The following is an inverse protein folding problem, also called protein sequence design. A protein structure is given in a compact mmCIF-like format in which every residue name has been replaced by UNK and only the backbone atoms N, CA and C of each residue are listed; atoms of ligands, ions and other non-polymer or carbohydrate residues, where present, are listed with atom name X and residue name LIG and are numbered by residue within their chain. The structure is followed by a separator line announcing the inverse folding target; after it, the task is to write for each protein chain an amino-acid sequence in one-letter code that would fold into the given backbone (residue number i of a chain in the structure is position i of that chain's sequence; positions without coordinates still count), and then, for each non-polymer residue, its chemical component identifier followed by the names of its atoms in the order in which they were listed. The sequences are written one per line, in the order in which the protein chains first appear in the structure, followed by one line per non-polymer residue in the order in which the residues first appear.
data_IF_604872806791
#
_entry.id   IF_604872806791
#
_cell.length_a   1.000
_cell.length_b   1.000
_cell.length_c   1.000
_cell.angle_alpha   90.00
_cell.angle_beta   90.00
_cell.angle_gamma   90.00
#
_symmetry.space_group_name_H-M   'P 1'
#
loop_
_entity.id
_entity.type
_entity.pdbx_description
1 polymer ?
#
# COMPACT_ATOMS: atom_id res chain seq x y z
N UNK A 1 46.64 -2.85 -0.40
CA UNK A 1 46.96 -3.12 -1.72
C UNK A 1 46.21 -2.90 -2.70
N UNK A 2 44.99 -4.24 -3.33
CA UNK A 2 44.16 -4.05 -4.02
C UNK A 2 43.48 -2.79 -3.72
N UNK A 3 42.80 -2.52 -3.21
CA UNK A 3 41.63 -0.89 -2.80
C UNK A 3 42.72 -0.15 -2.98
N UNK A 4 43.91 -0.07 -2.99
CA UNK A 4 44.52 0.97 -3.67
C UNK A 4 44.97 1.54 -4.52
N UNK A 5 45.24 0.19 -5.77
CA UNK A 5 45.60 -0.14 -7.00
C UNK A 5 44.30 0.15 -7.80
N UNK A 6 43.23 0.22 -7.36
CA UNK A 6 41.70 0.64 -7.65
C UNK A 6 41.48 1.86 -7.77
N UNK A 7 42.16 2.79 -6.61
CA UNK A 7 42.00 4.31 -6.85
C UNK A 7 43.52 4.67 -7.98
N UNK A 8 44.44 4.29 -7.65
CA UNK A 8 45.72 4.44 -8.62
C UNK A 8 45.46 4.23 -10.24
N UNK A 9 44.44 3.14 -10.22
CA UNK A 9 44.28 2.74 -11.48
C UNK A 9 43.23 3.65 -12.22
N UNK A 10 42.03 4.13 -11.37
CA UNK A 10 40.99 5.32 -11.56
C UNK A 10 40.29 3.74 -11.67
N UNK A 11 40.07 2.78 -11.57
CA UNK A 11 39.17 1.55 -12.09
C UNK A 11 37.71 1.62 -12.28
N UNK A 12 37.28 3.17 -11.26
CA UNK A 12 35.79 3.02 -11.59
C UNK A 12 35.48 4.10 -12.90
N UNK A 13 36.25 4.90 -13.33
CA UNK A 13 35.56 5.63 -14.23
C UNK A 13 36.13 4.97 -15.37
N UNK A 14 37.04 3.58 -15.46
CA UNK A 14 37.27 2.36 -16.82
C UNK A 14 35.92 1.31 -16.42
N UNK A 15 35.88 1.14 -15.33
CA UNK A 15 34.55 0.37 -15.29
C UNK A 15 33.18 0.74 -15.99
N UNK A 16 33.18 2.24 -15.69
CA UNK A 16 31.83 3.20 -16.50
C UNK A 16 32.29 3.70 -17.98
N UNK A 17 33.88 3.53 -18.17
CA UNK A 17 34.15 3.32 -19.26
C UNK A 17 33.51 2.09 -20.51
N UNK A 18 33.30 1.22 -19.77
CA UNK A 18 32.95 -0.03 -20.42
C UNK A 18 31.45 -0.34 -20.33
N UNK A 19 30.78 0.56 -20.03
CA UNK A 19 28.88 0.55 -20.21
C UNK A 19 28.83 1.86 -20.86
N UNK A 20 29.47 2.93 -21.28
CA UNK A 20 29.51 3.95 -22.48
C UNK A 20 28.49 3.02 -23.58
N UNK A 21 26.95 3.99 -23.80
CA UNK A 21 26.14 3.60 -24.80
C UNK A 21 26.91 3.10 -26.16
N UNK A 22 28.24 4.55 -26.40
CA UNK A 22 28.97 4.01 -28.10
C UNK A 22 29.11 2.52 -27.87
N UNK A 23 29.51 1.98 -26.82
CA UNK A 23 30.18 0.55 -27.30
C UNK A 23 29.30 -0.61 -26.74
N UNK A 24 29.12 -1.56 -28.20
CA UNK A 24 29.06 -2.77 -27.62
C UNK A 24 29.40 -3.85 -26.63
N UNK A 25 29.45 -3.53 -25.30
CA UNK A 25 29.77 -4.51 -24.44
C UNK A 25 28.45 -5.30 -24.16
N UNK A 26 28.55 -6.36 -24.63
CA UNK A 26 28.27 -7.73 -23.53
C UNK A 26 27.62 -7.79 -22.86
N UNK A 27 26.32 -8.76 -22.30
CA UNK A 27 25.68 -8.83 -21.47
C UNK A 27 26.71 -9.47 -20.32
N UNK A 28 27.35 -10.36 -20.27
CA UNK A 28 27.72 -10.83 -19.35
C UNK A 28 29.05 -10.13 -18.80
N UNK A 29 29.69 -9.16 -19.27
CA UNK A 29 30.70 -8.11 -19.05
C UNK A 29 30.02 -6.89 -17.68
N UNK A 30 28.69 -6.38 -18.08
CA UNK A 30 27.38 -5.36 -17.92
C UNK A 30 27.57 -6.17 -16.75
N UNK A 31 26.99 -7.36 -16.68
CA UNK A 31 26.30 -7.95 -15.20
C UNK A 31 27.95 -8.15 -14.56
N UNK A 32 28.75 -8.41 -15.17
CA UNK A 32 29.99 -8.94 -13.67
C UNK A 32 30.95 -7.76 -13.50
N UNK A 33 30.35 -6.43 -13.97
CA UNK A 33 30.26 -5.05 -13.49
C UNK A 33 29.32 -4.71 -12.63
N UNK A 34 28.10 -5.18 -12.76
CA UNK A 34 27.30 -4.46 -11.16
C UNK A 34 27.67 -6.06 -10.38
N UNK A 35 27.90 -6.96 -10.45
CA UNK A 35 27.79 -7.92 -9.82
C UNK A 35 29.39 -7.66 -8.51
N UNK A 36 30.19 -7.10 -9.05
CA UNK A 36 31.52 -6.73 -8.91
C UNK A 36 31.21 -5.81 -7.98
N UNK A 37 31.01 -4.66 -8.72
CA UNK A 37 30.47 -3.42 -7.71
C UNK A 37 29.45 -3.51 -6.76
N UNK A 38 28.60 -4.37 -7.14
CA UNK A 38 27.54 -4.72 -5.97
C UNK A 38 28.56 -5.52 -4.60
N UNK A 39 29.45 -6.00 -4.81
CA UNK A 39 30.07 -7.07 -3.82
C UNK A 39 31.04 -5.86 -3.10
N UNK A 40 31.72 -5.18 -4.16
CA UNK A 40 32.85 -4.00 -3.30
C UNK A 40 32.19 -3.18 -2.41
N UNK A 41 31.07 -2.40 -2.87
CA UNK A 41 30.07 -1.11 -2.22
C UNK A 41 29.66 -2.53 -0.83
N UNK A 42 29.17 -3.44 -0.80
CA UNK A 42 28.88 -3.77 0.45
C UNK A 42 30.24 -4.44 1.82
N UNK A 43 31.37 -4.63 0.77
CA UNK A 43 32.46 -5.34 1.91
C UNK A 43 33.39 -4.08 2.16
N UNK A 44 33.34 -2.84 1.57
CA UNK A 44 34.23 -2.18 1.69
C UNK A 44 34.02 -0.90 2.92
N UNK A 45 35.66 -1.31 3.92
CA UNK A 45 34.68 -1.06 5.54
C UNK A 45 35.99 0.30 5.96
N UNK A 46 36.40 0.88 4.64
CA UNK A 46 37.53 2.01 4.74
C UNK A 46 36.71 3.37 4.40
N UNK A 47 36.83 3.80 5.28
CA UNK A 47 36.10 5.40 5.32
C UNK A 47 36.85 6.48 4.22
N UNK A 48 37.83 6.66 4.19
CA UNK A 48 38.21 7.19 3.04
C UNK A 48 38.20 6.46 1.72
N UNK A 49 38.26 5.57 1.50
CA UNK A 49 38.33 5.02 -0.04
C UNK A 49 36.65 5.37 0.02
N UNK A 50 35.67 5.37 0.91
CA UNK A 50 34.38 5.38 0.58
C UNK A 50 34.47 6.64 0.23
N UNK A 51 34.91 7.68 1.06
CA UNK A 51 34.61 9.01 0.90
C UNK A 51 35.26 9.67 -0.44
N UNK A 52 36.65 8.74 -0.99
CA UNK A 52 37.02 9.31 -2.71
C UNK A 52 36.10 8.34 -4.09
N UNK A 53 35.39 7.08 -3.57
CA UNK A 53 34.82 6.67 -4.71
C UNK A 53 33.15 7.24 -4.90
N UNK A 54 32.49 8.39 -3.67
CA UNK A 54 31.69 8.57 -3.52
C UNK A 54 31.73 10.27 -3.98
N UNK A 55 33.10 11.08 -4.03
CA UNK A 55 33.18 12.13 -4.42
C UNK A 55 33.46 12.46 -5.78
N UNK A 56 33.90 11.48 -6.47
CA UNK A 56 33.65 11.30 -8.06
C UNK A 56 32.28 10.28 -8.45
N UNK A 57 31.82 11.54 -9.02
CA UNK A 57 30.33 11.40 -9.53
C UNK A 57 29.75 10.24 -10.42
N UNK A 58 30.55 9.38 -10.78
CA UNK A 58 30.92 8.00 -11.16
C UNK A 58 29.88 6.80 -10.54
N UNK A 59 29.54 7.22 -9.21
CA UNK A 59 28.70 6.68 -8.67
C UNK A 59 27.03 6.98 -9.19
N UNK A 60 26.55 8.34 -9.09
CA UNK A 60 25.71 8.95 -10.02
C UNK A 60 25.39 8.65 -11.33
N UNK A 61 26.47 8.85 -12.07
CA UNK A 61 26.57 8.22 -13.40
C UNK A 61 26.20 6.74 -13.62
N UNK A 62 26.76 5.66 -12.93
CA UNK A 62 26.49 4.00 -12.80
C UNK A 62 24.67 3.85 -11.84
N UNK A 63 24.27 4.72 -11.40
CA UNK A 63 23.24 5.10 -10.42
C UNK A 63 21.99 4.72 -11.89
N UNK A 64 22.39 6.06 -12.49
CA UNK A 64 21.34 6.73 -13.46
C UNK A 64 21.74 5.89 -15.05
N UNK A 65 22.74 5.23 -15.00
CA UNK A 65 22.94 4.40 -16.16
C UNK A 65 21.96 3.45 -16.99
N UNK A 66 21.23 3.96 -18.30
CA UNK A 66 20.40 3.15 -18.34
C UNK A 66 20.73 1.56 -19.07
N UNK A 67 20.65 0.75 -18.10
CA UNK A 67 20.38 -0.51 -18.15
C UNK A 67 19.13 -1.12 -19.09
N UNK A 68 19.37 -2.17 -19.90
CA UNK A 68 17.69 -2.64 -20.28
C UNK A 68 17.28 -3.70 -19.51
N UNK A 69 16.10 -2.91 -18.52
CA UNK A 69 15.85 -4.06 -17.79
C UNK A 69 14.83 -4.50 -18.30
N UNK A 70 14.43 -5.03 -19.75
CA UNK A 70 14.12 -6.56 -19.88
C UNK A 70 14.82 -7.74 -19.61
N UNK A 71 15.91 -7.60 -19.59
CA UNK A 71 16.92 -8.68 -18.95
C UNK A 71 16.93 -8.78 -17.00
N UNK A 72 16.19 -9.51 -16.58
CA UNK A 72 15.71 -9.67 -15.41
C UNK A 72 17.23 -9.88 -14.89
N UNK A 73 18.01 -10.59 -14.87
CA UNK A 73 19.60 -11.21 -14.49
C UNK A 73 20.08 -9.51 -14.47
N UNK A 74 20.26 -8.53 -14.82
CA UNK A 74 20.79 -7.27 -15.28
C UNK A 74 20.24 -6.72 -14.19
N UNK A 75 19.07 -6.81 -14.47
CA UNK A 75 17.92 -5.77 -13.39
C UNK A 75 18.41 -5.94 -11.97
N UNK A 76 18.27 -7.38 -11.52
CA UNK A 76 18.96 -8.53 -10.09
C UNK A 76 20.22 -7.92 -10.24
N UNK A 77 20.83 -7.90 -10.71
CA UNK A 77 22.06 -7.60 -10.37
C UNK A 77 22.33 -5.69 -9.87
N UNK A 78 21.85 -4.81 -10.95
CA UNK A 78 21.31 -3.55 -10.85
C UNK A 78 20.66 -3.26 -9.27
N UNK A 79 19.76 -3.69 -9.29
CA UNK A 79 18.86 -3.68 -8.08
C UNK A 79 20.07 -3.99 -6.01
N UNK A 80 20.68 -5.10 -6.87
CA UNK A 80 21.86 -5.66 -6.28
C UNK A 80 23.00 -4.27 -5.54
N UNK A 81 23.50 -3.99 -6.59
CA UNK A 81 24.33 -2.76 -6.50
C UNK A 81 23.41 -1.37 -5.77
N UNK A 82 22.38 -0.94 -6.34
CA UNK A 82 21.62 -0.21 -5.47
C UNK A 82 21.37 0.11 -4.18
N UNK A 83 21.26 -1.33 -3.62
CA UNK A 83 20.76 -1.83 -2.07
C UNK A 83 22.62 -1.78 -1.38
N UNK A 84 23.14 -2.26 -1.96
CA UNK A 84 24.71 -1.95 -1.88
C UNK A 84 25.07 -0.39 -1.37
N UNK A 85 24.93 0.35 -2.60
CA UNK A 85 24.83 1.66 -1.97
C UNK A 85 23.97 1.99 -1.00
N UNK A 86 23.16 1.68 -0.98
CA UNK A 86 22.14 2.25 0.23
C UNK A 86 22.52 1.74 1.77
N UNK A 87 23.55 1.37 2.21
CA UNK A 87 24.25 0.56 2.98
C UNK A 87 25.45 1.28 3.23
N UNK A 88 25.81 2.39 2.33
CA UNK A 88 26.64 3.34 2.28
C UNK A 88 26.24 4.55 2.68
N UNK A 89 24.96 5.10 2.59
CA UNK A 89 24.71 6.62 3.44
C UNK A 89 23.97 6.64 4.29
N UNK A 90 24.62 7.84 4.86
CA UNK A 90 24.60 7.94 6.47
C UNK A 90 24.45 9.47 6.30
N UNK A 91 25.06 10.22 7.61
CA UNK A 91 25.15 11.68 7.87
C UNK A 91 25.98 12.24 7.33
N UNK A 92 27.48 11.36 7.38
CA UNK A 92 28.52 11.85 6.87
C UNK A 92 28.73 11.86 5.31
N UNK A 93 27.75 10.90 4.52
CA UNK A 93 27.68 10.46 3.12
C UNK A 93 26.52 11.28 2.34
N UNK A 94 25.32 11.42 2.64
CA UNK A 94 24.42 11.88 2.13
C UNK A 94 24.42 12.71 1.04
N UNK A 95 25.49 13.77 1.42
CA UNK A 95 25.61 15.29 0.22
C UNK A 95 26.57 14.55 -0.84
N UNK A 96 27.19 13.31 -1.25
CA UNK A 96 27.30 12.81 -2.70
C UNK A 96 26.20 11.99 -3.03
N UNK A 97 25.02 11.85 -2.58
CA UNK A 97 23.76 11.45 -3.20
C UNK A 97 22.23 12.03 -3.16
N UNK A 98 22.50 13.49 -3.04
CA UNK A 98 22.05 13.68 -2.71
C UNK A 98 22.77 15.57 -2.75
N UNK A 99 21.88 15.82 -4.11
CA UNK A 99 21.91 17.62 -4.27
C UNK A 99 21.25 18.38 -3.45
N UNK A 100 21.44 19.20 -3.00
CA UNK A 100 20.22 20.27 -2.13
C UNK A 100 20.30 21.83 -2.70
N UNK A 101 21.27 21.82 -3.77
CA UNK A 101 21.83 23.34 -3.74
C UNK A 101 21.43 24.47 -5.06
N UNK A 102 20.82 23.61 -6.08
CA UNK A 102 20.30 24.12 -7.45
C UNK A 102 19.12 23.69 -8.00
N UNK A 103 19.00 22.44 -8.36
CA UNK A 103 17.81 21.17 -8.97
C UNK A 103 18.34 20.23 -7.67
N UNK A 104 17.09 20.15 -6.94
CA UNK A 104 17.15 19.08 -5.96
C UNK A 104 16.70 17.16 -6.14
N UNK A 105 18.23 16.74 -6.31
CA UNK A 105 18.25 15.65 -6.82
C UNK A 105 18.61 14.69 -6.05
N UNK A 106 18.31 12.89 -5.74
CA UNK A 106 18.16 11.98 -5.27
C UNK A 106 18.45 11.27 -6.31
N UNK A 107 19.52 10.38 -6.82
CA UNK A 107 19.48 9.55 -7.86
C UNK A 107 19.19 7.93 -7.43
N UNK A 108 20.21 7.86 -6.57
CA UNK A 108 20.04 6.68 -5.79
C UNK A 108 18.33 6.29 -5.15
N UNK A 109 17.46 7.28 -4.71
CA UNK A 109 16.48 7.23 -4.52
C UNK A 109 15.19 7.08 -5.28
N UNK A 110 15.57 7.93 -6.59
CA UNK A 110 14.27 8.30 -7.48
C UNK A 110 14.66 7.03 -8.64
N UNK A 111 15.57 6.28 -8.71
CA UNK A 111 15.98 4.94 -9.78
C UNK A 111 15.15 4.03 -8.99
N UNK A 112 15.90 3.81 -7.91
CA UNK A 112 15.04 2.53 -7.00
C UNK A 112 13.40 2.51 -6.72
N UNK A 113 12.82 3.56 -6.61
CA UNK A 113 11.23 4.08 -6.29
C UNK A 113 10.54 3.53 -8.01
N UNK A 114 11.71 3.38 -8.64
CA UNK A 114 10.71 2.65 -9.96
C UNK A 114 10.57 1.20 -10.21
N UNK A 115 10.73 0.48 -9.00
CA UNK A 115 11.18 -0.75 -9.20
C UNK A 115 10.14 -1.68 -8.26
N UNK A 116 9.43 -0.47 -7.03
CA UNK A 116 8.59 -0.59 -6.17
C UNK A 116 7.66 -1.98 -6.07
N UNK A 117 6.80 -1.62 -7.51
CA UNK A 117 5.78 -3.08 -7.67
C UNK A 117 6.38 -3.81 -8.64
N UNK A 118 7.49 -4.46 -8.59
CA UNK A 118 8.48 -4.99 -9.35
C UNK A 118 7.31 -6.36 -9.09
N UNK A 119 7.27 -7.51 -9.81
CA UNK A 119 6.65 -8.71 -9.91
C UNK A 119 7.83 -9.72 -8.75
N UNK A 120 8.67 -9.38 -9.06
CA UNK A 120 9.86 -10.32 -8.25
C UNK A 120 9.82 -9.88 -6.46
N UNK A 121 8.78 -10.43 -5.91
CA UNK A 121 9.48 -10.29 -4.50
C UNK A 121 10.58 -9.83 -4.04
N UNK A 122 11.88 -10.33 -4.25
CA UNK A 122 12.97 -9.90 -4.11
C UNK A 122 13.12 -8.58 -4.28
N UNK A 123 12.93 -8.20 -5.41
CA UNK A 123 13.21 -7.08 -5.99
C UNK A 123 12.26 -6.07 -4.96
N UNK A 124 10.96 -6.03 -5.04
CA UNK A 124 10.47 -5.40 -4.22
C UNK A 124 10.75 -5.44 -2.74
N UNK A 125 11.06 -6.45 -2.03
CA UNK A 125 12.37 -6.53 -0.62
C UNK A 125 13.44 -5.41 -1.07
N UNK A 126 14.11 -5.69 -1.63
CA UNK A 126 15.62 -4.80 -2.11
C UNK A 126 15.24 -3.32 -2.40
N UNK A 127 14.18 -3.03 -2.69
CA UNK A 127 13.63 -1.67 -3.08
C UNK A 127 13.16 -1.11 -1.73
N UNK A 128 12.23 -2.16 -0.76
CA UNK A 128 12.02 -1.57 0.66
C UNK A 128 13.04 -1.46 1.53
N UNK A 129 14.40 -2.24 1.16
CA UNK A 129 15.29 -2.17 2.22
C UNK A 129 15.92 -0.98 1.99
N UNK A 130 16.39 -0.53 0.99
CA UNK A 130 16.99 0.70 0.17
C UNK A 130 16.21 1.94 0.68
N UNK A 131 14.55 2.26 0.32
CA UNK A 131 13.85 2.98 0.85
C UNK A 131 13.72 3.17 2.65
N UNK A 132 14.15 2.51 3.53
CA UNK A 132 13.99 2.80 5.18
C UNK A 132 15.65 2.67 5.31
N UNK A 133 16.78 2.56 4.28
CA UNK A 133 18.17 2.44 4.77
C UNK A 133 18.26 4.40 4.69
N UNK A 134 17.55 4.87 3.87
CA UNK A 134 17.42 6.23 3.33
C UNK A 134 16.58 6.73 4.45
N UNK A 135 15.07 6.53 4.44
CA UNK A 135 14.38 7.38 5.18
C UNK A 135 14.63 7.67 6.80
N UNK A 136 15.50 6.03 7.27
CA UNK A 136 16.81 6.69 8.92
C UNK A 136 17.68 6.99 8.76
N UNK A 137 18.05 8.28 7.96
CA UNK A 137 18.91 9.12 7.95
C UNK A 137 17.93 10.50 8.46
N UNK A 138 18.68 11.14 9.51
CA UNK A 138 18.00 12.41 10.00
C UNK A 138 19.08 13.84 9.08
N UNK A 139 18.95 14.02 7.84
CA UNK A 139 19.25 14.66 7.52
C UNK A 139 18.17 15.88 7.12
N UNK A 140 17.94 16.89 6.88
CA UNK A 140 16.89 17.79 7.00
C UNK A 140 16.56 18.39 5.53
N UNK A 141 17.62 18.51 4.78
CA UNK A 141 17.60 18.96 3.34
C UNK A 141 17.21 17.74 2.66
N UNK A 142 17.87 16.69 2.54
CA UNK A 142 17.11 15.30 2.05
C UNK A 142 15.50 14.92 3.06
N UNK A 143 15.04 14.88 3.96
CA UNK A 143 13.88 14.95 4.82
C UNK A 143 13.02 15.95 4.09
N UNK A 144 12.80 17.36 3.51
CA UNK A 144 12.21 18.10 2.89
C UNK A 144 12.33 17.53 1.68
N UNK A 145 13.22 17.61 0.95
CA UNK A 145 13.54 16.91 -0.47
C UNK A 145 12.28 15.57 -0.65
N UNK A 146 12.15 14.58 0.08
CA UNK A 146 11.68 13.20 -0.08
C UNK A 146 10.47 13.58 0.35
N UNK A 147 9.83 14.73 1.58
CA UNK A 147 8.11 14.62 1.87
C UNK A 147 7.97 15.77 0.37
N UNK A 148 8.39 16.55 0.14
CA UNK A 148 7.84 17.14 -0.83
C UNK A 148 7.79 16.94 -2.65
N UNK A 149 8.82 16.04 -2.68
CA UNK A 149 9.34 15.60 -4.27
C UNK A 149 8.80 14.11 -4.07
N UNK A 150 8.63 12.79 -3.15
CA UNK A 150 9.11 11.32 -4.11
C UNK A 150 7.61 10.95 -2.57
N UNK A 151 7.89 11.47 -1.53
CA UNK A 151 6.55 10.40 -0.83
C UNK A 151 5.20 10.76 -1.04
N UNK A 152 4.73 12.25 -1.40
CA UNK A 152 3.45 12.12 -1.64
C UNK A 152 2.90 11.47 -3.47
N UNK A 153 3.99 10.87 -4.65
CA UNK A 153 3.68 10.36 -5.65
C UNK A 153 3.40 8.67 -5.00
N UNK A 154 4.68 8.64 -4.39
CA UNK A 154 5.15 7.06 -3.70
C UNK A 154 3.93 6.55 -3.24
N UNK A 155 3.70 7.43 -1.75
CA UNK A 155 2.63 6.36 -1.20
C UNK A 155 1.02 6.61 -1.65
N UNK A 156 0.91 7.70 -2.35
CA UNK A 156 -0.35 7.44 -3.49
C UNK A 156 -0.65 6.15 -4.23
N UNK A 157 0.49 5.73 -4.82
CA UNK A 157 0.74 4.87 -6.16
C UNK A 157 0.67 3.36 -4.98
N UNK A 158 1.69 3.15 -3.69
CA UNK A 158 1.08 2.30 -3.05
C UNK A 158 -0.33 1.63 -2.65
N UNK A 159 -0.58 3.27 -2.37
CA UNK A 159 -2.18 2.66 -1.65
C UNK A 159 -3.05 2.62 -2.55
N UNK A 160 -2.93 3.11 -4.05
CA UNK A 160 -3.37 2.70 -5.22
C UNK A 160 -3.35 0.83 -5.45
N UNK A 161 -2.00 0.59 -5.81
CA UNK A 161 -2.28 -0.95 -5.63
C UNK A 161 -2.93 -1.96 -4.33
N UNK A 162 -2.62 -1.21 -3.13
CA UNK A 162 -3.53 -1.94 -1.96
C UNK A 162 -4.42 -2.13 -2.66
N UNK A 163 -5.32 -0.86 -2.64
CA UNK A 163 -6.84 -1.04 -3.36
C UNK A 163 -6.85 -1.66 -4.57
N UNK A 164 -6.41 -1.73 -5.87
CA UNK A 164 -6.14 -2.47 -6.33
C UNK A 164 -6.84 -3.85 -6.68
N UNK A 165 -5.55 -4.70 -5.32
CA UNK A 165 -5.42 -6.31 -4.78
C UNK A 165 -6.77 -6.44 -4.03
N UNK A 166 -7.27 -5.16 -3.09
CA UNK A 166 -8.55 -5.45 -2.34
C UNK A 166 -9.62 -5.91 -3.20
N UNK A 167 -9.95 -4.67 -4.80
CA UNK A 167 -11.30 -5.27 -5.66
C UNK A 167 -10.71 -6.73 -6.49
N UNK A 168 -9.36 -7.16 -6.44
CA UNK A 168 -9.12 -8.35 -7.14
C UNK A 168 -9.14 -9.46 -5.98
N UNK A 169 -9.09 -9.22 -5.14
CA UNK A 169 -9.78 -10.23 -3.72
C UNK A 169 -11.53 -10.43 -3.81
N UNK A 170 -11.95 -9.19 -3.52
CA UNK A 170 -13.46 -9.37 -3.44
C UNK A 170 -13.96 -10.08 -4.77
N UNK A 171 -13.53 -9.58 -5.70
CA UNK A 171 -14.05 -10.24 -7.07
C UNK A 171 -13.57 -12.12 -6.93
N UNK A 172 -12.72 -12.44 -6.21
CA UNK A 172 -11.97 -13.97 -6.18
C UNK A 172 -13.13 -14.66 -4.59
N UNK A 173 -13.39 -13.85 -4.05
CA UNK A 173 -14.60 -14.08 -2.94
C UNK A 173 -15.94 -14.54 -3.83
N UNK A 174 -16.33 -13.23 -4.88
CA UNK A 174 -17.74 -13.66 -5.27
C UNK A 174 -17.12 -14.81 -6.46
N UNK A 175 -16.62 -15.23 -7.07
CA UNK A 175 -15.76 -16.51 -7.73
C UNK A 175 -15.95 -17.28 -6.60
N UNK A 176 -15.42 -17.57 -5.75
CA UNK A 176 -15.80 -18.52 -4.59
C UNK A 176 -16.91 -18.81 -4.37
N UNK A 177 -17.75 -18.20 -4.14
CA UNK A 177 -19.00 -18.25 -3.83
C UNK A 177 -19.76 -18.87 -4.85
N UNK A 178 -19.48 -18.96 -6.25
CA UNK A 178 -19.88 -19.31 -7.27
C UNK A 178 -19.35 -20.96 -7.83
N UNK A 179 -17.73 -21.05 -7.31
CA UNK A 179 -17.25 -22.22 -7.60
C UNK A 179 -17.95 -23.48 -7.37
N UNK A 180 -18.72 -24.02 -7.93
CA UNK A 180 -19.43 -25.62 -7.54
C UNK A 180 -18.70 -26.49 -7.66
N UNK A 181 -17.25 -26.83 -7.90
CA UNK A 181 -16.39 -27.70 -7.54
C UNK A 181 -14.98 -27.45 -7.21
N UNK A 182 -14.83 -28.54 -6.31
CA UNK A 182 -13.18 -28.52 -5.96
C UNK A 182 -12.08 -28.22 -6.57
N UNK A 183 -12.47 -28.16 -8.38
CA UNK A 183 -11.09 -28.03 -9.72
C UNK A 183 -11.23 -26.49 -9.65
N UNK A 184 -12.48 -25.54 -9.38
CA UNK A 184 -12.35 -24.14 -9.66
C UNK A 184 -11.88 -23.99 -8.23
N UNK A 185 -12.55 -24.54 -6.93
CA UNK A 185 -12.13 -23.57 -5.89
C UNK A 185 -10.32 -23.51 -5.48
N UNK A 186 -9.80 -24.13 -6.33
CA UNK A 186 -8.30 -24.60 -5.53
C UNK A 186 -7.34 -22.90 -6.07
N UNK A 187 -7.63 -22.85 -7.44
CA UNK A 187 -7.23 -22.17 -8.03
C UNK A 187 -7.28 -20.30 -7.62
N UNK A 188 -8.69 -20.21 -6.97
CA UNK A 188 -8.76 -19.03 -6.94
C UNK A 188 -8.78 -19.14 -5.13
N UNK A 189 -8.79 -20.27 -4.42
CA UNK A 189 -8.11 -19.91 -2.90
C UNK A 189 -6.61 -19.73 -2.60
N UNK A 190 -6.23 -19.97 -4.02
CA UNK A 190 -4.06 -19.99 -3.76
C UNK A 190 -4.03 -18.48 -4.84
N UNK A 191 -5.15 -18.06 -5.45
CA UNK A 191 -4.81 -16.16 -5.70
C UNK A 191 -5.67 -15.61 -4.21
N UNK A 192 -6.33 -16.21 -3.89
CA UNK A 192 -6.44 -15.24 -2.41
C UNK A 192 -5.33 -15.39 -1.14
N UNK A 193 -4.91 -16.23 -1.08
CA UNK A 193 -3.74 -16.66 0.04
C UNK A 193 -2.66 -16.12 -0.71
N UNK A 194 -2.19 -15.89 -1.65
CA UNK A 194 -1.46 -14.75 -2.44
C UNK A 194 -1.91 -13.43 -2.29
N UNK A 195 -2.61 -12.79 -2.38
CA UNK A 195 -3.08 -11.57 -2.18
C UNK A 195 -3.34 -11.38 -1.01
N UNK A 196 -3.54 -11.84 -0.17
CA UNK A 196 -3.86 -11.78 1.38
C UNK A 196 -1.94 -11.55 2.26
N UNK A 197 -1.27 -12.65 1.86
CA UNK A 197 -0.15 -12.45 2.09
C UNK A 197 0.57 -11.06 1.56
N UNK A 198 0.33 -10.51 -0.12
CA UNK A 198 0.97 -9.23 -0.59
C UNK A 198 1.13 -8.38 0.22
N UNK A 199 -0.61 -8.14 0.91
CA UNK A 199 -1.14 -6.82 1.79
C UNK A 199 -0.51 -7.02 2.94
N UNK A 200 -0.48 -8.31 3.77
CA UNK A 200 0.57 -8.83 4.68
C UNK A 200 1.96 -7.80 4.72
N UNK A 201 2.51 -8.23 3.78
CA UNK A 201 3.84 -7.48 3.51
C UNK A 201 3.85 -6.37 3.62
N UNK A 202 2.49 -5.16 2.61
CA UNK A 202 2.64 -4.01 2.40
C UNK A 202 2.58 -3.19 3.61
N UNK A 203 1.57 -4.02 4.88
CA UNK A 203 0.97 -3.47 6.02
C UNK A 203 2.64 -3.58 6.91
N UNK A 204 3.08 -4.49 7.09
CA UNK A 204 4.06 -4.27 7.46
C UNK A 204 5.39 -3.31 7.42
N UNK A 205 5.90 -3.24 5.81
CA UNK A 205 6.60 -1.96 5.28
C UNK A 205 6.01 -0.80 5.59
N UNK A 206 4.60 -0.52 5.50
CA UNK A 206 3.74 0.41 5.96
C UNK A 206 4.24 1.00 7.26
N UNK A 207 4.53 -0.03 8.53
CA UNK A 207 4.71 0.41 9.47
C UNK A 207 5.91 0.55 10.01
N UNK A 208 6.89 0.09 9.16
CA UNK A 208 8.39 0.08 9.25
C UNK A 208 8.50 1.91 8.46
N UNK A 209 8.49 2.21 7.50
CA UNK A 209 8.09 3.75 7.52
C UNK A 209 7.50 4.56 8.15
N UNK A 210 6.25 4.18 8.91
CA UNK A 210 5.93 5.23 10.38
C UNK A 210 6.81 4.80 11.63
N UNK A 211 7.74 4.00 11.52
CA UNK A 211 8.19 3.48 12.58
C UNK A 211 10.14 4.50 12.38
N UNK A 212 10.28 4.64 11.03
CA UNK A 212 11.59 4.85 11.26
C UNK A 212 12.59 6.80 12.06
N UNK A 213 11.46 7.18 12.29
CA UNK A 213 11.45 8.34 13.07
C UNK A 213 11.66 9.68 12.26
N UNK A 214 10.47 9.41 11.42
CA UNK A 214 10.80 10.49 10.24
C UNK A 214 9.16 11.27 10.54
N UNK A 215 8.69 11.92 10.94
CA UNK A 215 7.46 12.49 11.23
C UNK A 215 6.42 13.03 10.05
N UNK A 216 7.10 13.42 9.15
CA UNK A 216 6.72 13.67 7.77
C UNK A 216 6.13 13.11 6.77
N UNK A 217 6.74 12.02 7.09
CA UNK A 217 6.31 10.37 5.94
C UNK A 217 5.35 9.76 6.90
N UNK A 218 5.21 10.00 7.79
CA UNK A 218 4.05 9.32 9.05
C UNK A 218 3.06 10.17 8.67
N UNK A 219 2.68 11.48 8.59
CA UNK A 219 2.10 12.26 8.20
C UNK A 219 1.31 11.86 7.05
N UNK A 220 2.12 11.98 6.04
CA UNK A 220 1.81 11.57 4.55
C UNK A 220 1.34 10.31 4.60
N UNK A 221 1.94 9.11 4.56
CA UNK A 221 1.64 7.92 4.29
C UNK A 221 0.54 7.53 5.16
N UNK A 222 -0.24 8.00 6.75
CA UNK A 222 -0.91 7.94 7.52
C UNK A 222 -2.41 8.39 6.81
N UNK A 223 -2.03 10.22 6.35
CA UNK A 223 -3.44 10.22 5.73
C UNK A 223 -3.83 10.11 4.41
N UNK A 224 -2.51 9.13 3.50
CA UNK A 224 -3.19 8.61 2.54
C UNK A 224 -3.80 7.42 2.77
N UNK A 225 -3.49 6.31 3.08
CA UNK A 225 -4.19 5.35 4.06
C UNK A 225 -5.27 5.21 4.31
N UNK A 226 -5.78 6.42 5.66
CA UNK A 226 -6.82 6.33 6.17
C UNK A 226 -7.55 7.21 4.55
N UNK A 227 -7.45 8.29 4.01
CA UNK A 227 -8.45 9.01 3.04
C UNK A 227 -8.90 8.59 1.74
N UNK A 228 -7.93 6.82 1.64
CA UNK A 228 -7.59 6.18 0.08
C UNK A 228 -8.25 4.90 0.59
N UNK A 229 -7.66 4.34 1.71
CA UNK A 229 -7.70 2.80 1.45
C UNK A 229 -8.98 2.66 2.83
N UNK A 230 -8.74 2.85 4.03
CA UNK A 230 -9.40 2.57 5.09
C UNK A 230 -10.97 3.05 5.40
N UNK A 231 -10.86 4.61 5.20
CA UNK A 231 -12.49 5.68 5.47
C UNK A 231 -12.97 4.51 4.29
N UNK A 232 -12.42 4.86 2.88
CA UNK A 232 -13.89 3.87 1.53
C UNK A 232 -13.42 2.93 1.62
N UNK A 233 -12.78 1.80 1.45
CA UNK A 233 -13.19 0.15 1.39
C UNK A 233 -12.98 -0.43 2.58
N UNK A 234 -12.88 0.43 3.55
CA UNK A 234 -13.23 -0.71 4.88
C UNK A 234 -14.58 0.43 5.09
N UNK A 235 -14.30 1.69 5.98
CA UNK A 235 -15.63 1.72 6.91
C UNK A 235 -17.26 2.26 6.13
N UNK A 236 -16.39 2.72 4.49
CA UNK A 236 -17.90 3.16 3.76
C UNK A 236 -18.62 1.80 3.28
N UNK A 237 -17.70 1.04 2.91
CA UNK A 237 -18.40 -0.28 2.97
C UNK A 237 -18.97 -1.24 3.75
N UNK A 238 -18.54 -1.04 4.85
CA UNK A 238 -18.92 -1.99 6.47
C UNK A 238 -20.17 -1.51 6.49
N UNK A 239 -20.11 0.04 6.06
CA UNK A 239 -21.55 1.07 6.40
C UNK A 239 -22.73 0.56 5.67
N UNK A 240 -22.00 0.54 4.50
CA UNK A 240 -23.24 -0.23 2.95
C UNK A 240 -23.95 -1.63 3.54
N UNK A 241 -22.64 -2.33 3.82
CA UNK A 241 -23.29 -4.20 4.07
C UNK A 241 -24.44 -3.96 5.39
N UNK A 242 -24.19 -2.99 6.39
CA UNK A 242 -24.77 -3.02 7.67
C UNK A 242 -26.08 -2.20 7.69
N UNK A 243 -25.95 -1.56 6.57
CA UNK A 243 -27.68 -1.05 5.98
C UNK A 243 -28.22 -1.49 5.25
N UNK A 244 -27.94 -3.15 4.80
CA UNK A 244 -28.53 -3.51 3.91
C UNK A 244 -28.33 -2.74 2.29
N UNK A 245 -28.57 -3.51 0.99
CA UNK A 245 -28.39 -2.81 -0.32
C UNK A 245 -29.58 -2.18 -0.60
N UNK A 246 -29.51 -0.99 -0.12
CA UNK A 246 -30.68 0.02 -0.52
C UNK A 246 -30.64 0.16 -2.35
N UNK A 247 -31.05 0.08 -3.13
CA UNK A 247 -31.07 0.66 -4.09
C UNK A 247 -30.92 2.09 -4.64
N UNK A 248 -29.97 2.18 -5.94
CA UNK A 248 -30.06 3.54 -5.92
C UNK A 248 -30.86 4.30 -6.61
N UNK A 249 -31.69 4.93 -5.86
CA UNK A 249 -32.39 5.88 -6.26
C UNK A 249 -31.77 7.04 -6.81
N UNK A 250 -32.27 7.33 -8.32
CA UNK A 250 -32.13 8.57 -8.93
C UNK A 250 -30.22 8.93 -9.47
N UNK A 251 -29.67 8.08 -9.97
CA UNK A 251 -28.03 8.39 -10.20
C UNK A 251 -28.29 8.92 -11.82
N UNK A 252 -27.39 9.83 -12.06
CA UNK A 252 -26.92 11.14 -13.16
C UNK A 252 -25.81 10.32 -13.84
N UNK A 253 -26.15 9.92 -15.06
CA UNK A 253 -25.16 8.91 -15.93
C UNK A 253 -23.50 9.75 -15.60
N UNK A 254 -23.23 11.06 -15.60
CA UNK A 254 -22.13 11.70 -15.55
C UNK A 254 -21.23 11.51 -14.64
N UNK A 255 -21.24 9.95 -13.86
CA UNK A 255 -20.73 10.06 -12.69
C UNK A 255 -19.79 8.48 -13.22
N UNK A 256 -20.34 8.34 -14.65
CA UNK A 256 -19.90 6.55 -14.43
C UNK A 256 -18.33 6.77 -14.32
N UNK A 257 -17.44 7.45 -14.91
CA UNK A 257 -16.15 7.14 -15.10
C UNK A 257 -15.48 7.09 -13.16
N UNK A 258 -15.83 7.84 -13.04
CA UNK A 258 -15.32 7.50 -11.69
C UNK A 258 -16.06 6.64 -10.48
N UNK A 259 -16.92 5.52 -11.15
CA UNK A 259 -17.76 4.61 -10.24
C UNK A 259 -17.11 3.25 -10.28
N UNK A 260 -16.49 3.19 -10.76
CA UNK A 260 -14.88 1.60 -10.77
C UNK A 260 -14.52 1.79 -9.41
N UNK A 261 -13.87 3.31 -8.96
CA UNK A 261 -13.67 4.06 -7.56
C UNK A 261 -14.86 3.42 -6.46
N UNK A 262 -15.78 3.41 -6.31
CA UNK A 262 -16.79 4.10 -5.54
C UNK A 262 -17.99 2.75 -5.11
N UNK A 263 -18.01 1.59 -5.53
CA UNK A 263 -18.44 0.34 -5.11
C UNK A 263 -18.03 -0.18 -4.26
N UNK A 264 -19.13 -0.78 -3.10
CA UNK A 264 -18.92 -1.32 -1.30
C UNK A 264 -18.04 -2.05 -1.30
N UNK A 265 -17.16 -2.48 -0.75
CA UNK A 265 -16.58 -4.05 -1.01
C UNK A 265 -17.27 -5.29 -0.25
N UNK A 266 -17.08 -6.50 -0.43
CA UNK A 266 -17.86 -7.20 0.35
C UNK A 266 -17.65 -7.29 1.94
N UNK A 267 -18.49 -7.40 3.01
CA UNK A 267 -18.23 -7.03 4.55
C UNK A 267 -16.44 -8.40 4.59
N UNK A 268 -16.14 -9.54 4.06
CA UNK A 268 -14.92 -9.80 4.52
C UNK A 268 -13.84 -9.32 4.47
N UNK A 269 -14.15 -8.54 2.51
CA UNK A 269 -12.59 -8.01 2.61
C UNK A 269 -12.58 -6.53 3.22
N UNK A 270 -13.88 -6.09 3.48
CA UNK A 270 -13.74 -4.48 4.20
C UNK A 270 -13.38 -4.76 5.92
N UNK A 271 -13.47 -5.70 6.05
CA UNK A 271 -12.93 -6.22 7.73
C UNK A 271 -11.63 -6.83 7.61
N UNK A 272 -10.80 -7.49 6.53
CA UNK A 272 -9.24 -8.10 6.03
C UNK A 272 -8.63 -6.67 6.20
N UNK A 273 -9.22 -5.24 5.69
CA UNK A 273 -8.19 -3.98 5.42
C UNK A 273 -8.54 -4.13 7.29
N UNK A 274 -9.43 -3.58 8.00
CA UNK A 274 -9.36 -3.48 9.22
C UNK A 274 -8.24 -4.23 10.11
N UNK A 275 -8.59 -5.51 10.23
CA UNK A 275 -8.00 -6.68 10.64
C UNK A 275 -6.57 -6.44 10.73
N UNK A 276 -6.04 -6.28 8.99
CA UNK A 276 -4.57 -6.50 9.00
C UNK A 276 -4.09 -5.01 9.08
N UNK A 277 -4.80 -3.67 9.41
CA UNK A 277 -3.96 -2.19 9.76
C UNK A 277 -4.27 -2.55 11.11
N UNK A 278 -4.98 -2.90 11.90
CA UNK A 278 -4.94 -2.87 13.57
C UNK A 278 -3.36 -4.23 14.10
N UNK A 279 -3.52 -5.24 13.34
CA UNK A 279 -2.39 -6.94 13.70
C UNK A 279 -1.04 -5.99 13.35
N UNK A 280 -0.82 -5.29 12.01
CA UNK A 280 0.66 -4.96 11.83
C UNK A 280 1.11 -3.40 12.46
N UNK A 281 0.28 -2.24 12.20
CA UNK A 281 0.49 -0.88 11.96
C UNK A 281 0.37 -0.46 14.07
N UNK A 282 1.58 0.09 13.89
CA UNK A 282 1.56 0.05 15.81
C UNK A 282 1.32 1.59 15.66
N UNK A 283 0.72 2.23 15.06
CA UNK A 283 0.14 4.12 15.32
C UNK A 283 -1.07 3.98 16.52
N UNK A 284 -1.27 4.42 17.27
CA UNK A 284 -1.85 4.34 18.60
C UNK A 284 -2.77 4.80 18.00
N UNK A 285 -2.81 6.38 17.46
CA UNK A 285 -3.86 6.97 16.83
C UNK A 285 -4.97 6.67 15.87
N UNK A 286 -4.20 5.55 14.90
CA UNK A 286 -4.79 5.39 13.64
C UNK A 286 -5.52 3.93 14.43
N UNK A 287 -5.22 3.26 15.09
CA UNK A 287 -5.47 1.84 15.63
C UNK A 287 -6.85 2.40 16.92
N UNK A 288 -6.77 3.08 17.53
CA UNK A 288 -7.75 3.87 18.19
C UNK A 288 -9.34 4.46 17.51
N UNK A 289 -8.61 4.88 16.24
CA UNK A 289 -9.49 5.83 15.16
C UNK A 289 -10.59 4.69 14.78
N UNK A 290 -9.72 3.36 14.33
CA UNK A 290 -10.31 2.45 13.54
C UNK A 290 -11.10 1.36 14.61
N UNK A 291 -10.66 1.30 15.70
CA UNK A 291 -11.60 0.54 16.71
C UNK A 291 -12.73 1.44 16.84
N UNK A 292 -12.85 2.83 17.53
CA UNK A 292 -13.79 3.61 17.54
C UNK A 292 -15.18 3.47 15.81
N UNK A 293 -14.44 3.36 15.03
CA UNK A 293 -15.44 3.33 13.47
C UNK A 293 -15.70 2.45 13.90
N UNK A 294 -15.12 0.97 14.03
CA UNK A 294 -15.75 -0.03 13.92
C UNK A 294 -17.18 -0.39 14.95
N UNK A 295 -17.00 0.07 16.09
CA UNK A 295 -18.05 0.35 17.08
C UNK A 295 -19.01 1.87 17.29
N UNK A 296 -18.98 2.87 16.04
CA UNK A 296 -19.98 4.28 16.14
C UNK A 296 -21.22 3.24 15.67
N UNK A 297 -22.26 3.48 16.50
CA UNK A 297 -23.55 3.37 16.23
C UNK A 297 -23.95 4.27 14.93
N UNK A 298 -25.15 3.29 14.33
CA UNK A 298 -26.18 3.98 13.18
C UNK A 298 -26.25 5.67 13.24
N UNK A 299 -26.17 5.84 14.64
CA UNK A 299 -26.79 7.75 14.79
C UNK A 299 -25.30 8.27 15.35
N UNK A 300 -24.33 7.77 15.84
CA UNK A 300 -23.18 8.53 15.82
C UNK A 300 -22.99 8.84 14.38
N UNK A 301 -23.11 9.46 13.41
CA UNK A 301 -22.80 9.42 12.08
C UNK A 301 -21.97 10.90 11.84
N UNK A 302 -22.51 11.78 12.53
CA UNK A 302 -21.70 13.05 12.68
C UNK A 302 -20.55 13.24 13.15
N UNK A 303 -19.82 12.62 13.85
CA UNK A 303 -18.39 13.24 14.18
C UNK A 303 -17.18 12.38 13.72
N UNK A 304 -17.54 11.29 12.85
CA UNK A 304 -16.17 10.47 12.27
C UNK A 304 -15.39 11.49 11.27
N UNK A 305 -15.25 12.36 12.16
CA UNK A 305 -13.92 13.23 11.10
C UNK A 305 -12.57 12.84 11.93
N UNK A 306 -11.71 12.29 11.80
CA UNK A 306 -10.10 11.74 11.57
C UNK A 306 -9.46 13.37 12.54
N UNK A 307 -9.57 13.72 13.43
CA UNK A 307 -8.77 14.71 13.69
C UNK A 307 -7.79 15.23 12.80
N UNK A 308 -8.17 16.51 12.43
CA UNK A 308 -7.20 17.21 10.98
C UNK A 308 -6.09 17.86 11.89
N UNK A 309 -4.59 16.99 11.83
CA UNK A 309 -3.39 17.39 12.32
C UNK A 309 -3.09 18.82 11.48
N UNK A 310 -3.20 20.14 12.16
CA UNK A 310 -2.90 21.48 11.65
C UNK A 310 -2.10 21.39 11.14
N UNK A 311 -2.33 21.41 9.55
CA UNK A 311 -0.95 21.96 8.83
C UNK A 311 -0.78 23.49 9.12
N UNK A 312 0.73 23.91 9.44
CA UNK A 312 1.08 25.50 9.30
C UNK A 312 0.25 25.75 8.11
N UNK A 313 -1.14 26.21 7.63
CA UNK A 313 -1.32 27.24 6.51
C UNK A 313 -0.13 28.87 6.53
N UNK A 314 0.40 29.00 5.30
CA UNK A 314 1.07 29.63 5.10
C UNK A 314 -0.10 30.97 5.21
N UNK A 315 0.85 32.24 6.45
CA UNK A 315 -0.10 33.21 6.69
C UNK A 315 -0.39 33.57 4.70
N UNK A 316 -1.45 33.54 4.88
CA UNK A 316 -2.01 35.07 3.92
C UNK A 316 -1.42 36.53 4.05
N UNK A 317 -0.47 36.91 3.93
CA UNK A 317 0.10 38.56 3.66
C UNK A 317 -1.23 38.95 3.09
N UNK A 318 -1.73 40.75 3.79
CA UNK A 318 -2.90 40.87 3.11
C UNK A 318 -2.55 41.65 2.03
N UNK A 319 -3.28 41.78 1.00
CA UNK A 319 -2.85 42.47 -0.39
C UNK A 319 -2.88 44.01 -0.23
N UNK A 320 -2.10 44.18 -1.15
CA UNK A 320 -2.12 46.06 -1.29
C UNK A 320 -2.14 46.02 -2.81
N UNK A 321 -2.75 47.01 -2.98
CA UNK A 321 -3.31 47.43 -4.58
C UNK A 321 -2.12 48.51 -5.68
N UNK A 322 -2.66 47.58 -6.86
CA UNK A 322 -2.10 48.29 -8.48
C UNK A 322 -0.99 49.06 -8.55
N UNK A 323 -0.83 49.49 -9.29
CA UNK A 323 -1.25 49.38 -10.96
C UNK A 323 -0.89 48.38 -12.12
N UNK A 324 -1.53 48.98 -13.13
CA UNK A 324 -1.15 47.74 -14.47
C UNK A 324 0.70 48.19 -15.28
N UNK A 325 1.05 47.51 -15.91
CA UNK A 325 2.04 47.69 -16.59
C UNK A 325 2.51 46.49 -17.76
N UNK A 326 3.11 47.26 -18.93
CA UNK A 326 2.61 46.84 -20.15
C UNK A 326 4.31 45.19 -20.89
N UNK A 327 3.48 44.72 -21.74
CA UNK A 327 4.79 44.07 -22.58
C UNK A 327 5.58 42.59 -22.08
N UNK A 328 6.22 41.93 -23.39
CA UNK A 328 5.99 41.56 -24.62
C UNK A 328 6.39 40.19 -24.82
N UNK A 329 5.64 39.14 -25.69
CA UNK A 329 6.43 38.04 -26.72
C UNK A 329 7.54 37.07 -26.29
N UNK A 330 7.30 36.15 -26.99
CA UNK A 330 8.07 34.81 -27.20
C UNK A 330 7.90 33.88 -26.26
N UNK A 331 6.91 32.67 -26.86
CA UNK A 331 7.49 31.60 -27.70
C UNK A 331 8.97 30.49 -27.14
N UNK A 332 8.96 29.15 -27.54
CA UNK A 332 8.34 28.29 -28.11
C UNK A 332 8.62 26.83 -27.51
N UNK A 333 7.61 25.59 -28.22
CA UNK A 333 7.94 24.82 -28.23
C UNK A 333 7.57 23.83 -26.85
N UNK A 334 6.31 22.84 -26.49
CA UNK A 334 6.11 21.48 -26.37
C UNK A 334 4.65 21.19 -27.02
N UNK A 335 5.06 20.15 -27.40
CA UNK A 335 3.73 19.55 -28.39
C UNK A 335 2.79 18.80 -27.22
N UNK A 336 1.57 18.43 -27.12
CA UNK A 336 0.49 17.83 -25.97
C UNK A 336 0.56 16.63 -26.95
N UNK A 337 0.41 15.75 -25.92
CA UNK A 337 0.51 14.14 -26.23
C UNK A 337 -1.05 13.13 -26.23
N UNK A 338 -1.86 13.36 -26.87
CA UNK A 338 -3.07 12.42 -27.31
C UNK A 338 -3.94 12.20 -25.69
N UNK A 339 -4.65 12.42 -25.46
CA UNK A 339 -6.16 12.17 -24.61
C UNK A 339 -7.47 12.49 -25.01
N UNK A 340 -7.70 11.74 -26.03
CA UNK A 340 -9.27 11.47 -26.50
C UNK A 340 -10.01 10.46 -26.34
N UNK A 341 -10.93 10.68 -26.23
CA UNK A 341 -12.49 9.71 -25.97
C UNK A 341 -12.69 7.85 -26.42
N UNK A 342 -12.97 7.24 -25.93
CA UNK A 342 -14.01 6.29 -25.75
C UNK A 342 -15.11 6.79 -25.70
N UNK A 343 -16.31 6.42 -26.95
CA UNK A 343 -17.78 6.64 -27.16
C UNK A 343 -17.92 6.37 -28.90
N UNK A 344 -18.92 5.08 -28.93
CA UNK A 344 -19.96 5.47 -29.55
C UNK A 344 -20.69 4.43 -29.67
N UNK A 345 -22.08 4.29 -29.02
CA UNK A 345 -23.09 3.58 -30.00
C UNK A 345 -22.85 1.64 -30.70
N UNK A 346 -24.14 0.87 -30.78
CA UNK A 346 -25.25 1.06 -31.15
C UNK A 346 -26.55 0.13 -30.77
N UNK A 347 -27.77 0.11 -30.32
CA UNK A 347 -28.55 -0.42 -30.42
C UNK A 347 -28.61 -2.01 -30.37
N UNK A 348 -29.86 -2.35 -29.74
CA UNK A 348 -31.28 -2.83 -29.44
C UNK A 348 -31.27 -3.91 -28.70
N UNK A 349 -32.70 -4.43 -28.13
CA UNK A 349 -34.28 -4.22 -28.29
C UNK A 349 -35.01 -4.43 -26.98
N UNK A 350 -36.03 -4.79 -27.42
CA UNK A 350 -37.75 -5.22 -26.46
C UNK A 350 -37.56 -6.41 -26.39
N UNK A 351 -38.31 -7.15 -25.45
CA UNK A 351 -39.92 -6.71 -24.61
C UNK A 351 -40.35 -7.58 -23.69
N UNK A 352 -41.22 -6.85 -23.15
CA UNK A 352 -42.54 -7.45 -21.96
C UNK A 352 -42.91 -9.01 -21.93
N UNK A 353 -43.04 -10.00 -20.76
CA UNK A 353 -44.23 -9.38 -19.86
C UNK A 353 -43.66 -10.15 -18.53
N UNK A 354 -44.20 -10.62 -17.51
CA UNK A 354 -45.86 -9.98 -17.06
C UNK A 354 -45.86 -10.25 -15.57
N UNK A 355 -46.93 -10.54 -14.92
CA UNK A 355 -47.60 -10.44 -13.08
C UNK A 355 -46.86 -11.51 -13.01
N UNK A 356 -47.50 -11.62 -10.97
CA UNK A 356 -47.36 -12.52 -10.31
C UNK A 356 -47.55 -11.82 -8.67
N UNK A 357 -48.87 -12.26 -8.11
CA UNK A 357 -48.80 -11.67 -6.52
C UNK A 357 -49.08 -12.76 -5.74
N UNK A 358 -48.52 -12.62 -4.33
CA UNK A 358 -48.96 -12.68 -2.74
C UNK A 358 -49.59 -13.78 -2.20
N UNK A 359 -49.40 -14.32 -1.13
CA UNK A 359 -48.79 -14.31 0.05
C UNK A 359 -48.49 -15.40 0.75
N UNK A 360 -48.14 -15.35 1.86
CA UNK A 360 -48.37 -15.61 3.17
C UNK A 360 -47.30 -16.50 4.27
N UNK A 361 -48.11 -16.59 5.17
CA UNK A 361 -46.78 -17.12 6.15
C UNK A 361 -47.93 -18.05 7.29
N UNK A 362 -47.98 -18.52 8.02
CA UNK A 362 -46.83 -18.46 9.73
C UNK A 362 -46.52 -19.48 10.47
N UNK A 363 -45.78 -19.30 11.78
CA UNK A 363 -45.70 -20.16 12.63
C UNK A 363 -45.48 -21.46 13.13
N UNK A 364 -44.92 -22.12 13.90
CA UNK A 364 -44.73 -21.87 15.55
C UNK A 364 -43.50 -22.52 16.05
N UNK A 365 -43.45 -22.16 17.52
CA UNK A 365 -42.03 -22.20 18.31
C UNK A 365 -43.19 -23.33 19.58
N UNK A 366 -42.46 -23.77 20.88
CA UNK A 366 -41.79 -23.22 21.54
C UNK A 366 -40.74 -24.10 22.41
N UNK A 367 -39.89 -23.52 23.62
CA UNK A 367 -39.62 -24.03 25.21
C UNK A 367 -38.57 -25.34 25.17
N UNK A 368 -37.87 -24.64 26.56
CA UNK A 368 -37.36 -26.28 27.31
C UNK A 368 -35.86 -25.75 27.81
N UNK A 369 -36.16 -25.64 29.33
CA UNK A 369 -35.60 -25.60 31.03
C UNK A 369 -33.94 -26.04 30.33
N UNK A 370 -32.70 -25.36 31.04
CA UNK A 370 -32.21 -24.97 32.08
C UNK A 370 -31.80 -26.43 32.91
N UNK A 371 -30.27 -26.34 33.83
CA UNK A 371 -29.90 -25.89 34.76
C UNK A 371 -28.62 -25.94 35.17
N UNK A 372 -28.01 -25.04 36.18
CA UNK A 372 -26.76 -25.24 37.13
C UNK A 372 -25.50 -25.51 36.67
N UNK A 373 -24.24 -24.53 37.14
CA UNK A 373 -23.31 -24.44 37.68
C UNK A 373 -21.97 -25.67 38.21
N UNK A 374 -21.19 -24.83 37.55
CA UNK A 374 -19.82 -25.66 38.86
C UNK A 374 -18.46 -24.33 38.44
N UNK A 375 -17.75 -23.75 39.38
CA UNK A 375 -17.15 -22.90 39.21
C UNK A 375 -15.26 -23.08 39.26
N UNK A 376 -14.47 -21.98 38.65
CA UNK A 376 -13.73 -22.24 38.40
C UNK A 376 -12.54 -20.48 37.99
N UNK A 377 -11.78 -19.95 38.45
CA UNK A 377 -11.22 -18.22 38.41
C UNK A 377 -10.64 -18.77 37.77
N UNK A 378 -10.51 -17.68 36.84
CA UNK A 378 -9.71 -17.52 35.38
C UNK A 378 -9.67 -15.94 35.08
N UNK A 379 -8.61 -15.02 34.60
CA UNK A 379 -8.87 -13.37 34.89
C UNK A 379 -9.83 -12.75 34.36
N UNK A 380 -10.01 -11.54 34.77
CA UNK A 380 -11.11 -11.00 34.08
C UNK A 380 -10.99 -10.55 32.59
N UNK A 381 -10.96 -10.94 31.73
CA UNK A 381 -11.16 -10.97 30.28
C UNK A 381 -12.57 -10.24 29.94
N UNK A 382 -12.68 -9.34 28.81
CA UNK A 382 -14.16 -8.27 28.43
C UNK A 382 -15.12 -8.93 28.06
N UNK A 383 -15.28 -10.44 27.61
CA UNK A 383 -15.61 -11.12 26.96
C UNK A 383 -17.52 -10.91 27.62
N UNK A 384 -17.67 -10.78 28.70
CA UNK A 384 -19.33 -10.74 29.29
C UNK A 384 -19.94 -9.65 28.66
N UNK A 385 -19.11 -8.49 28.60
CA UNK A 385 -19.45 -7.14 28.00
C UNK A 385 -19.44 -7.71 26.56
N UNK A 386 -18.80 -8.10 25.90
CA UNK A 386 -19.47 -8.57 24.10
C UNK A 386 -20.41 -9.46 23.95
N UNK A 387 -20.27 -10.56 24.87
CA UNK A 387 -21.93 -11.45 24.36
C UNK A 387 -23.23 -10.75 24.69
N UNK A 388 -23.07 -10.19 25.66
CA UNK A 388 -24.74 -9.43 26.27
C UNK A 388 -25.28 -8.76 25.00
N UNK A 389 -24.97 -8.70 23.80
CA UNK A 389 -25.30 -7.02 23.00
C UNK A 389 -25.99 -8.25 21.92
N UNK A 390 -26.12 -8.85 21.77
CA UNK A 390 -26.42 -9.69 20.56
C UNK A 390 -27.72 -10.20 20.58
N UNK A 391 -28.76 -9.96 19.73
CA UNK A 391 -30.67 -10.38 20.02
C UNK A 391 -30.61 -10.02 18.48
N UNK A 392 -29.60 -9.78 17.10
CA UNK A 392 -30.63 -9.35 15.65
C UNK A 392 -29.37 -10.25 14.50
N UNK A 393 -29.76 -9.70 13.53
CA UNK A 393 -29.49 -10.07 12.41
C UNK A 393 -28.14 -8.86 12.36
N UNK A 394 -27.93 -8.22 12.82
CA UNK A 394 -26.71 -7.14 13.11
C UNK A 394 -25.48 -7.82 13.85
N UNK A 395 -25.92 -8.74 14.61
CA UNK A 395 -24.95 -9.41 15.54
C UNK A 395 -24.02 -10.61 14.63
N UNK A 396 -24.18 -10.73 13.13
CA UNK A 396 -23.27 -11.23 12.58
C UNK A 396 -22.67 -10.56 12.09
N UNK A 397 -22.80 -9.19 12.20
CA UNK A 397 -21.72 -8.53 11.28
C UNK A 397 -20.82 -7.45 12.88
N UNK A 398 -21.76 -8.01 13.84
CA UNK A 398 -20.61 -8.00 15.21
C UNK A 398 -19.37 -8.03 15.64
N UNK A 399 -20.39 -10.29 15.24
CA UNK A 399 -19.67 -11.02 15.89
C UNK A 399 -18.16 -11.24 15.09
N UNK A 400 -18.61 -10.98 13.50
CA UNK A 400 -17.42 -10.76 12.64
C UNK A 400 -16.41 -9.77 12.94
N UNK A 401 -16.87 -8.48 13.28
CA UNK A 401 -15.87 -7.50 13.45
C UNK A 401 -15.48 -7.59 15.07
N UNK A 402 -16.16 -8.29 15.94
CA UNK A 402 -15.24 -8.82 17.18
C UNK A 402 -14.32 -9.98 17.03
N UNK A 403 -14.53 -10.98 16.21
CA UNK A 403 -13.34 -12.17 15.63
C UNK A 403 -11.97 -11.19 14.85
N UNK A 404 -13.05 -10.47 13.85
CA UNK A 404 -11.46 -9.27 12.98
C UNK A 404 -10.79 -9.08 14.19
N UNK A 405 -11.15 -8.41 15.64
CA UNK A 405 -10.36 -7.85 16.10
C UNK A 405 -9.82 -8.60 17.36
N UNK A 406 -10.45 -9.81 17.31
CA UNK A 406 -9.47 -10.60 18.51
C UNK A 406 -8.62 -11.50 17.44
N UNK A 407 -8.85 -11.54 16.26
CA UNK A 407 -7.62 -12.57 15.31
C UNK A 407 -6.67 -11.45 15.46
N UNK A 408 -6.40 -9.88 15.03
CA UNK A 408 -5.39 -8.68 15.04
C UNK A 408 -4.99 -8.62 16.68
N UNK A 409 -5.41 -9.05 17.57
CA UNK A 409 -4.92 -8.93 18.88
C UNK A 409 -4.08 -9.88 19.35
N UNK A 410 -4.64 -11.66 18.93
CA UNK A 410 -4.14 -12.67 18.98
C UNK A 410 -2.84 -13.02 17.99
N UNK A 411 -2.59 -11.90 16.97
CA UNK A 411 -2.00 -12.52 15.99
C UNK A 411 -2.22 -13.56 15.00
N UNK A 412 -3.49 -13.94 15.42
CA UNK A 412 -3.98 -15.64 14.67
C UNK A 412 -4.01 -14.50 12.93
N UNK A 413 -4.09 -15.71 12.05
CA UNK A 413 -4.21 -15.71 10.80
C UNK A 413 -5.75 -15.11 10.18
N UNK A 414 -6.13 -13.65 10.26
CA UNK A 414 -7.47 -12.69 9.67
C UNK A 414 -7.50 -13.49 8.74
N UNK A 415 -6.18 -13.93 7.33
CA UNK A 415 -6.78 -14.92 6.44
C UNK A 415 -7.82 -16.08 6.56
N UNK A 416 -7.56 -17.02 7.59
CA UNK A 416 -8.46 -17.95 8.07
C UNK A 416 -10.18 -17.57 8.15
N UNK A 417 -10.36 -16.62 8.81
CA UNK A 417 -11.99 -16.08 8.83
C UNK A 417 -12.55 -15.90 7.28
N UNK A 418 -11.90 -14.92 6.43
CA UNK A 418 -12.19 -14.74 5.14
C UNK A 418 -12.35 -16.20 4.36
N UNK A 419 -11.54 -17.06 4.58
CA UNK A 419 -11.63 -18.10 3.66
C UNK A 419 -12.37 -19.27 4.55
N UNK A 420 -13.14 -19.00 5.89
CA UNK A 420 -13.86 -19.95 6.39
C UNK A 420 -15.44 -19.36 5.78
N UNK A 421 -15.95 -18.00 6.19
CA UNK A 421 -16.78 -17.17 5.78
C UNK A 421 -17.22 -17.59 4.27
N UNK A 422 -16.19 -17.51 3.34
CA UNK A 422 -16.45 -18.16 1.71
C UNK A 422 -16.22 -19.00 1.86
N UNK A 423 -16.04 -20.58 2.57
CA UNK A 423 -16.23 -22.26 2.35
C UNK A 423 -15.07 -22.41 2.19
N UNK A 424 -14.12 -21.48 1.60
CA UNK A 424 -12.49 -21.98 1.08
C UNK A 424 -11.96 -22.75 2.72
N UNK A 425 -12.90 -22.76 3.58
CA UNK A 425 -12.03 -23.56 4.24
C UNK A 425 -12.60 -25.36 4.51
N UNK A 426 -12.21 -26.25 4.28
CA UNK A 426 -13.24 -27.46 4.34
C UNK A 426 -13.24 -27.40 5.76
N UNK A 427 -14.67 -27.74 5.80
CA UNK A 427 -15.41 -27.34 7.21
C UNK A 427 -16.08 -28.13 8.50
N UNK A 428 -14.60 -27.63 9.22
CA UNK A 428 -14.15 -28.21 10.44
C UNK A 428 -15.24 -28.63 11.09
N UNK A 429 -16.02 -29.63 11.36
CA UNK A 429 -17.02 -29.57 12.24
C UNK A 429 -16.97 -29.18 13.70
N UNK A 430 -17.55 -27.79 14.02
CA UNK A 430 -17.56 -27.31 15.13
C UNK A 430 -18.05 -27.38 16.88
N UNK A 431 -16.91 -28.79 16.93
CA UNK A 431 -17.43 -29.49 18.13
C UNK A 431 -16.35 -28.11 18.91
N UNK A 432 -16.72 -27.24 19.82
CA UNK A 432 -16.80 -26.94 20.84
C UNK A 432 -16.56 -27.74 22.21
N UNK A 433 -15.38 -27.32 22.70
CA UNK A 433 -14.86 -27.63 23.67
C UNK A 433 -14.11 -26.67 24.73
#
# INVERSE_FOLDING_TARGET
QITQFFMEKRMLEKLLGYLEPSRRTAKPMKVQILQSLSIFFQNINNSSLIFYLLSNDHVNELITHRFDFQDEELMAYYISFLKALSLRVNADTIHFFFNARKTPEFPLLTEALKFYNHDDHMVRVAVRTLTLNIYGIDDAGMREYIANRTAVPFFSNIVWEMIRRYRELDSLLTDAMLATSPRETKPIKYSVEKIIQEQIDNFYYINDIMACGFPALRKILGSRLLHKLIVPMCFESIRANRRGSRKPEDYNEKAHENALSTEPLQLPAALLIAAQTLGSVQDKSLSEFIIRSLFASRDDDAELYFPQIRTPTARRSHSVNTPEGRDKEAERSARPGILVAVRQEVLNESIEMGEGLTPDKPTHSPQGEEQMSCGGGAPNTCRPVIFNNLSADEDHAVLMILTCILAAMHKASSSSLVLEECGLLPTRCRKFK
#
